data_IF_877531835643
#
_entry.id   IF_877531835643
#
_cell.length_a   1.000
_cell.length_b   1.000
_cell.length_c   1.000
_cell.angle_alpha   90.00
_cell.angle_beta   90.00
_cell.angle_gamma   90.00
#
_symmetry.space_group_name_H-M   'P 1'
#
loop_
_entity.id
_entity.type
_entity.pdbx_description
1 polymer ?
#
# COMPACT_ATOMS: atom_id res chain seq x y z
N UNK A 1 -2.76 -28.66 48.31
CA UNK A 1 -3.47 -28.57 46.86
C UNK A 1 -3.69 -27.33 46.86
N UNK A 2 -4.42 -26.59 48.41
CA UNK A 2 -4.72 -24.72 47.73
C UNK A 2 -3.78 -24.15 47.38
N UNK A 3 -2.23 -23.85 47.37
CA UNK A 3 -1.66 -23.50 46.65
C UNK A 3 -1.25 -23.91 45.62
N UNK A 4 -1.49 -24.68 44.70
CA UNK A 4 -0.99 -25.29 43.84
C UNK A 4 -2.10 -24.56 42.81
N UNK A 5 -3.37 -24.85 43.10
CA UNK A 5 -4.66 -24.15 42.38
C UNK A 5 -4.60 -22.14 41.94
N UNK A 6 -3.89 -21.64 42.85
CA UNK A 6 -3.31 -20.08 43.02
C UNK A 6 -2.33 -19.83 41.99
N UNK A 7 -1.25 -20.68 41.57
CA UNK A 7 -0.07 -20.37 41.16
C UNK A 7 -0.77 -20.98 39.13
N UNK A 8 -1.63 -21.83 39.20
CA UNK A 8 -2.60 -21.83 37.97
C UNK A 8 -2.79 -20.69 37.41
N UNK A 9 -3.91 -19.97 38.34
CA UNK A 9 -4.61 -18.79 38.18
C UNK A 9 -3.81 -17.28 37.49
N UNK A 10 -2.50 -17.30 38.42
CA UNK A 10 -1.90 -16.39 37.86
C UNK A 10 -1.13 -16.27 36.49
N UNK A 11 -1.14 -17.53 36.00
CA UNK A 11 -0.64 -17.67 34.35
C UNK A 11 -1.69 -17.57 33.67
N UNK A 12 -2.64 -17.17 33.91
CA UNK A 12 -3.75 -16.91 32.82
C UNK A 12 -4.02 -15.72 32.55
N UNK A 13 -3.40 -15.17 33.08
CA UNK A 13 -3.72 -13.54 33.56
C UNK A 13 -3.25 -12.69 32.11
N UNK A 14 -1.85 -13.06 31.74
CA UNK A 14 -0.63 -12.73 31.15
C UNK A 14 -0.94 -12.55 29.84
N UNK A 15 -2.22 -13.48 28.70
CA UNK A 15 -2.62 -13.64 27.27
C UNK A 15 -2.50 -11.94 27.29
N UNK A 16 -1.35 -11.34 26.85
CA UNK A 16 -1.61 -9.82 26.17
C UNK A 16 -2.40 -9.76 24.91
N UNK A 17 -3.50 -9.27 24.70
CA UNK A 17 -3.84 -9.38 23.26
C UNK A 17 -3.12 -8.90 22.58
N UNK A 18 -2.73 -9.49 21.34
CA UNK A 18 -1.87 -8.96 20.60
C UNK A 18 -2.51 -8.38 19.54
N UNK A 19 -2.84 -7.80 19.60
CA UNK A 19 -3.33 -6.02 18.69
C UNK A 19 -2.86 -6.29 17.42
N UNK A 20 -3.31 -7.27 16.34
CA UNK A 20 -2.51 -7.30 15.18
C UNK A 20 -3.42 -5.40 14.23
N UNK A 21 -2.03 -4.44 14.22
CA UNK A 21 -2.63 -3.25 13.57
C UNK A 21 -3.10 -3.64 12.11
N UNK A 22 -4.76 -3.36 11.78
CA UNK A 22 -5.03 -4.03 11.03
C UNK A 22 -4.37 -2.83 9.73
N UNK A 23 -3.67 -3.39 8.43
CA UNK A 23 -3.41 -2.62 7.25
C UNK A 23 -4.22 -1.84 6.53
N UNK A 24 -4.27 -0.62 6.71
CA UNK A 24 -5.10 0.57 6.13
C UNK A 24 -5.03 0.03 5.13
N UNK A 25 -6.41 0.22 4.22
CA UNK A 25 -6.40 -0.15 2.88
C UNK A 25 -6.29 0.94 1.98
N UNK A 26 -5.54 1.49 0.94
CA UNK A 26 -5.32 2.57 -0.01
C UNK A 26 -6.14 3.42 -1.18
N UNK A 27 -7.33 3.70 -0.30
CA UNK A 27 -8.21 4.07 -1.37
C UNK A 27 -8.57 5.46 -1.50
N UNK A 28 -9.48 6.34 -2.83
CA UNK A 28 -9.28 7.53 -3.52
C UNK A 28 -11.04 7.59 -3.37
N UNK A 29 -11.76 8.98 -3.16
CA UNK A 29 -12.43 9.07 -3.18
C UNK A 29 -13.66 8.90 -1.98
N UNK A 30 -14.78 9.20 -2.21
CA UNK A 30 -16.02 9.04 -0.90
C UNK A 30 -16.11 7.53 -0.41
N UNK A 31 -16.10 7.44 0.63
CA UNK A 31 -16.15 6.26 1.44
C UNK A 31 -17.15 5.41 1.89
N UNK A 32 -17.99 6.33 1.41
CA UNK A 32 -19.61 5.83 1.66
C UNK A 32 -20.08 5.95 -0.43
N UNK A 33 -19.68 6.11 -1.37
CA UNK A 33 -19.91 6.54 -2.71
C UNK A 33 -19.98 5.02 -2.70
N UNK A 34 -21.70 4.18 -3.40
CA UNK A 34 -21.96 3.46 -4.04
C UNK A 34 -21.35 2.56 -4.55
N UNK A 35 -20.52 2.67 -5.53
CA UNK A 35 -19.54 2.26 -6.32
C UNK A 35 -18.43 2.20 -5.62
N UNK A 36 -17.44 0.79 -6.16
CA UNK A 36 -16.17 0.37 -5.60
C UNK A 36 -15.71 0.36 -6.36
N UNK A 37 -14.58 0.77 -7.23
CA UNK A 37 -13.64 0.06 -7.94
C UNK A 37 -12.20 -0.49 -7.54
N UNK A 38 -12.19 -1.59 -7.76
CA UNK A 38 -10.97 -2.42 -6.96
C UNK A 38 -9.71 -2.37 -8.62
N UNK A 39 -8.55 -1.99 -8.00
CA UNK A 39 -7.42 -2.20 -8.85
C UNK A 39 -6.69 -2.73 -7.99
N UNK A 40 -6.04 -3.94 -8.96
CA UNK A 40 -4.55 -4.65 -8.65
C UNK A 40 -3.59 -4.37 -9.82
N UNK A 41 -2.46 -4.09 -8.76
CA UNK A 41 -1.42 -2.86 -9.66
C UNK A 41 -0.20 -3.48 -8.91
N UNK A 42 0.89 -3.67 -10.09
CA UNK A 42 2.07 -3.66 -9.85
C UNK A 42 3.11 -2.59 -10.29
N UNK A 43 3.66 -2.13 -8.94
CA UNK A 43 4.39 -0.86 -9.01
C UNK A 43 5.47 -0.86 -10.26
N UNK A 44 6.16 -2.37 -10.80
CA UNK A 44 6.94 -2.63 -11.74
C UNK A 44 6.02 -2.80 -12.98
N UNK A 45 4.88 -2.47 -13.22
CA UNK A 45 4.31 -3.08 -14.61
C UNK A 45 3.70 -1.06 -15.03
N UNK A 46 4.45 -1.23 -16.67
CA UNK A 46 4.17 -0.16 -17.07
C UNK A 46 3.15 0.14 -17.62
N UNK A 47 1.91 -0.79 -18.29
CA UNK A 47 0.36 -0.36 -18.27
C UNK A 47 -0.12 0.31 -16.33
N UNK A 48 0.43 -0.30 -15.93
CA UNK A 48 -0.23 0.33 -14.23
C UNK A 48 0.34 1.74 -14.53
N UNK A 49 1.81 2.35 -14.47
CA UNK A 49 1.99 3.86 -14.90
C UNK A 49 1.42 4.13 -15.88
N UNK A 50 0.81 3.76 -17.13
CA UNK A 50 0.55 4.37 -17.83
C UNK A 50 -1.14 4.63 -17.32
N UNK A 51 -2.11 4.18 -17.05
CA UNK A 51 -3.14 4.08 -16.42
C UNK A 51 -3.31 4.87 -15.39
N UNK A 52 -2.14 5.29 -14.60
CA UNK A 52 -2.03 6.60 -13.54
C UNK A 52 -2.20 7.66 -14.74
N UNK A 53 -1.06 7.57 -15.23
CA UNK A 53 -1.21 8.49 -15.72
C UNK A 53 -2.07 9.07 -16.92
N UNK A 54 -2.58 8.70 -17.76
CA UNK A 54 -3.80 8.77 -18.83
C UNK A 54 -4.62 8.73 -18.34
N UNK A 55 -5.46 7.67 -17.89
CA UNK A 55 -6.81 7.32 -17.10
C UNK A 55 -7.32 7.86 -15.55
N UNK A 56 -6.25 7.47 -14.69
CA UNK A 56 -6.76 7.74 -13.63
C UNK A 56 -6.95 9.19 -13.39
N UNK A 57 -6.40 10.31 -13.67
CA UNK A 57 -6.90 11.92 -14.04
C UNK A 57 -7.92 12.10 -13.67
N UNK A 58 -8.31 11.86 -15.05
CA UNK A 58 -9.92 11.64 -15.49
C UNK A 58 -11.19 11.00 -14.68
N UNK A 59 -10.22 9.54 -14.16
CA UNK A 59 -11.23 8.73 -13.64
C UNK A 59 -11.74 9.34 -12.31
N UNK A 60 -10.59 9.81 -11.75
CA UNK A 60 -10.66 11.02 -10.46
C UNK A 60 -11.46 11.82 -10.92
N UNK A 61 -11.34 12.51 -11.32
CA UNK A 61 -12.22 14.29 -11.52
C UNK A 61 -13.78 14.02 -11.55
N UNK A 62 -14.21 12.88 -12.76
CA UNK A 62 -15.56 12.68 -13.25
C UNK A 62 -16.40 12.28 -12.03
N UNK A 63 -15.52 10.94 -11.48
CA UNK A 63 -16.34 9.89 -10.50
C UNK A 63 -15.96 9.73 -9.06
N UNK A 64 -14.70 10.60 -8.52
CA UNK A 64 -14.04 9.94 -7.36
C UNK A 64 -14.29 11.20 -6.42
N UNK A 65 -14.01 12.44 -7.31
CA UNK A 65 -14.07 13.79 -6.51
C UNK A 65 -15.46 14.26 -6.76
N UNK A 66 -16.48 13.34 -7.77
CA UNK A 66 -17.26 13.45 -7.63
C UNK A 66 -18.55 12.93 -6.30
N UNK A 67 -17.80 11.84 -5.54
CA UNK A 67 -18.40 11.14 -4.89
C UNK A 67 -19.06 9.88 -5.30
N UNK A 68 -19.47 9.77 -6.72
CA UNK A 68 -20.13 8.94 -7.28
C UNK A 68 -19.56 7.48 -7.01
N UNK A 69 -18.43 7.50 -7.27
CA UNK A 69 -17.47 5.88 -6.80
C UNK A 69 -16.11 6.45 -5.93
N UNK A 70 -15.45 5.36 -5.52
CA UNK A 70 -14.67 4.96 -5.21
C UNK A 70 -13.42 4.32 -5.27
N UNK A 71 -12.26 4.21 -5.82
CA UNK A 71 -11.31 3.31 -5.65
C UNK A 71 -10.71 2.74 -4.58
N UNK A 72 -10.29 1.77 -4.82
CA UNK A 72 -9.14 0.79 -3.83
C UNK A 72 -8.17 0.35 -4.84
N UNK A 73 -7.07 0.56 -4.43
CA UNK A 73 -5.23 0.22 -5.11
C UNK A 73 -5.24 -1.10 -4.19
N UNK A 74 -4.95 -2.19 -5.14
CA UNK A 74 -4.70 -3.78 -4.11
C UNK A 74 -3.54 -3.62 -4.83
N UNK A 75 -2.35 -3.74 -3.97
CA UNK A 75 -0.96 -4.03 -4.54
C UNK A 75 -0.90 -5.84 -5.09
N UNK A 76 -0.49 -6.09 -6.32
CA UNK A 76 -0.47 -7.35 -6.67
C UNK A 76 0.89 -7.11 -7.77
N UNK A 77 1.92 -7.51 -6.45
CA UNK A 77 3.63 -7.57 -6.94
C UNK A 77 3.62 -8.57 -8.14
N UNK A 78 4.42 -8.56 -9.56
CA UNK A 78 4.95 -9.45 -10.93
C UNK A 78 6.05 -9.62 -9.98
N UNK A 79 6.90 -9.02 -9.54
CA UNK A 79 8.23 -9.28 -9.16
C UNK A 79 8.76 -8.84 -7.45
N UNK A 80 10.09 -9.04 -6.78
CA UNK A 80 10.33 -8.81 -5.70
C UNK A 80 10.62 -7.10 -5.80
N UNK A 81 11.11 -6.45 -6.89
CA UNK A 81 11.28 -4.90 -7.38
C UNK A 81 9.82 -4.47 -6.92
N UNK A 82 8.42 -4.51 -7.13
CA UNK A 82 7.45 -4.76 -7.15
C UNK A 82 7.24 -4.42 -5.53
N UNK A 83 7.36 -5.59 -5.17
CA UNK A 83 6.88 -5.98 -3.78
C UNK A 83 7.51 -4.84 -2.61
N UNK A 84 8.99 -4.89 -2.91
CA UNK A 84 9.59 -4.24 -1.45
C UNK A 84 8.73 -2.75 -2.03
N UNK A 85 8.83 -2.00 -3.16
CA UNK A 85 7.68 -1.06 -3.39
C UNK A 85 6.83 -1.02 -2.72
N UNK A 86 5.93 -1.97 -2.77
CA UNK A 86 4.54 -1.96 -2.51
C UNK A 86 4.58 -1.59 -0.88
N UNK A 87 5.59 -1.91 -0.32
CA UNK A 87 5.73 -2.35 1.31
C UNK A 87 5.98 -0.96 1.61
N UNK A 88 6.64 0.29 0.96
CA UNK A 88 6.65 1.05 1.32
C UNK A 88 5.13 2.18 1.02
N UNK A 89 5.15 2.02 0.18
CA UNK A 89 3.55 2.73 -0.86
C UNK A 89 2.84 2.41 0.96
N UNK A 90 2.74 1.04 1.16
CA UNK A 90 1.63 0.59 2.24
C UNK A 90 1.98 1.17 3.56
N UNK A 91 3.69 1.37 4.00
CA UNK A 91 3.75 1.94 5.38
C UNK A 91 3.28 3.05 5.69
N UNK A 92 3.65 4.26 4.56
CA UNK A 92 2.77 5.32 4.81
C UNK A 92 2.07 5.81 4.38
N UNK A 93 0.73 4.89 4.33
CA UNK A 93 -0.33 5.35 4.09
C UNK A 93 -1.25 5.30 5.31
N UNK A 94 -1.94 6.70 4.87
CA UNK A 94 -3.12 7.35 5.57
C UNK A 94 -4.36 7.26 5.41
N UNK A 95 -4.35 5.69 4.07
CA UNK A 95 -5.64 6.12 3.19
C UNK A 95 -5.43 6.76 2.09
N UNK A 96 -4.80 7.52 2.01
CA UNK A 96 -4.64 8.70 0.64
C UNK A 96 -3.19 8.34 0.47
N UNK A 97 -2.45 7.24 -0.44
CA UNK A 97 -0.59 7.24 -0.18
C UNK A 97 -0.23 8.15 -1.48
N UNK A 98 0.17 8.89 -0.99
CA UNK A 98 0.95 9.92 -1.64
C UNK A 98 2.19 9.32 -2.43
N UNK A 99 2.93 8.55 -1.55
CA UNK A 99 4.11 7.49 -2.29
C UNK A 99 3.75 6.74 -3.12
N UNK A 100 2.74 6.05 -3.27
CA UNK A 100 1.92 4.96 -4.60
C UNK A 100 1.90 5.67 -5.08
N UNK A 101 1.27 6.79 -5.60
CA UNK A 101 1.27 8.21 -6.80
C UNK A 101 2.41 8.42 -7.50
N UNK A 102 3.28 8.76 -6.44
CA UNK A 102 4.65 9.34 -7.14
C UNK A 102 6.05 8.27 -7.27
N UNK A 103 5.33 6.84 -6.83
CA UNK A 103 6.20 5.79 -7.39
C UNK A 103 5.80 5.44 -8.59
N UNK A 104 4.51 5.37 -9.24
CA UNK A 104 4.29 5.42 -10.48
C UNK A 104 4.42 6.38 -11.47
N UNK A 105 4.22 7.88 -10.95
CA UNK A 105 4.35 8.63 -11.83
C UNK A 105 6.32 8.59 -12.04
N UNK A 106 6.87 7.91 -11.28
CA UNK A 106 8.22 7.85 -11.56
C UNK A 106 8.86 6.81 -12.29
N UNK A 107 8.67 5.88 -12.20
CA UNK A 107 8.74 4.79 -12.43
C UNK A 107 9.40 4.20 -12.40
N UNK A 108 10.02 4.93 -14.22
CA UNK A 108 11.41 5.18 -15.13
C UNK A 108 12.84 5.28 -14.29
N UNK A 109 12.16 6.38 -12.90
CA UNK A 109 13.57 6.67 -12.43
C UNK A 109 14.10 5.38 -11.50
N UNK A 110 13.06 4.51 -11.22
CA UNK A 110 13.32 3.57 -9.89
C UNK A 110 13.35 1.97 -10.23
N UNK A 111 13.30 1.78 -11.46
CA UNK A 111 12.85 0.57 -11.69
C UNK A 111 13.74 0.21 -12.82
N UNK A 112 14.84 0.76 -12.65
CA UNK A 112 15.89 0.52 -13.51
C UNK A 112 17.00 -0.48 -12.80
N UNK A 113 17.70 -0.96 -13.66
CA UNK A 113 18.56 -1.86 -13.39
C UNK A 113 18.53 -3.31 -13.57
N UNK A 114 19.91 -3.72 -14.14
CA UNK A 114 19.75 -6.01 -13.91
C UNK A 114 19.34 -6.77 -13.44
N UNK A 115 19.42 -6.00 -12.09
CA UNK A 115 19.09 -7.25 -10.81
C UNK A 115 18.21 -6.32 -9.75
N UNK A 116 17.17 -7.38 -8.97
CA UNK A 116 16.52 -6.50 -7.59
C UNK A 116 17.36 -5.61 -6.88
N UNK A 117 18.45 -6.02 -6.52
CA UNK A 117 19.83 -5.59 -5.45
C UNK A 117 20.05 -3.99 -6.25
N UNK A 118 19.97 -4.23 -7.45
CA UNK A 118 20.05 -2.28 -7.98
C UNK A 118 18.47 -2.02 -8.17
N UNK A 119 17.36 -2.38 -8.47
CA UNK A 119 16.48 -1.79 -8.36
C UNK A 119 15.98 -1.36 -6.78
N UNK A 120 16.78 -2.26 -6.37
CA UNK A 120 15.98 -1.60 -4.60
C UNK A 120 17.32 -0.47 -4.21
N UNK A 121 18.49 -0.26 -4.65
CA UNK A 121 19.02 0.88 -4.42
C UNK A 121 18.40 2.23 -5.05
N UNK A 122 18.06 1.98 -6.42
CA UNK A 122 17.47 2.48 -7.17
C UNK A 122 16.18 3.40 -6.58
N UNK A 123 15.31 2.58 -5.95
CA UNK A 123 14.16 3.18 -5.50
C UNK A 123 14.67 3.74 -3.64
N UNK A 124 15.65 3.44 -3.23
CA UNK A 124 16.00 4.03 -2.12
C UNK A 124 16.21 5.50 -2.59
N UNK A 125 17.20 5.25 -3.40
CA UNK A 125 17.73 6.56 -3.83
C UNK A 125 16.40 7.83 -4.30
N UNK A 126 15.80 7.03 -4.93
CA UNK A 126 14.43 8.03 -5.54
C UNK A 126 13.50 8.40 -4.05
N UNK A 127 13.41 7.60 -3.23
CA UNK A 127 12.34 8.03 -1.80
C UNK A 127 13.50 8.66 -0.78
N UNK A 128 14.55 9.35 -1.30
CA UNK A 128 15.24 9.70 -0.30
C UNK A 128 15.63 11.69 -1.31
N UNK A 129 14.96 11.41 -2.56
CA UNK A 129 15.08 12.66 -3.17
C UNK A 129 13.62 13.25 -2.76
N UNK A 130 12.72 12.45 -2.90
CA UNK A 130 11.04 12.82 -2.37
C UNK A 130 11.03 13.22 -1.04
N UNK A 131 11.78 13.22 -0.06
CA UNK A 131 12.04 13.64 1.25
C UNK A 131 12.08 12.61 2.56
#
# INVERSE_FOLDING_TARGET
MKKFLSFILIFFSTISSINAEEIKRIFVGNKDAKITIISFESLTCSHCANFHKDVYPELKKNYLDTGLAKIEFRHFPLDIAAFNASKVAQCDNDGDSKILNSLFANQQKWVKGSSVAEANQNLQKFLKSEG
#
